data_IF_639332890692
#
_entry.id   IF_639332890692
#
_cell.length_a   1.000
_cell.length_b   1.000
_cell.length_c   1.000
_cell.angle_alpha   90.00
_cell.angle_beta   90.00
_cell.angle_gamma   90.00
#
_symmetry.space_group_name_H-M   'P 1'
#
loop_
_entity.id
_entity.type
_entity.pdbx_description
1 polymer ?
#
# COMPACT_ATOMS: atom_id res chain seq x y z
N UNK A 1 35.81 -11.21 -10.72
CA UNK A 1 34.75 -11.38 -11.46
C UNK A 1 33.20 -11.50 -10.71
N UNK A 2 32.89 -10.40 -10.78
CA UNK A 2 31.21 -10.72 -10.25
C UNK A 2 30.01 -11.63 -10.64
N UNK A 3 30.29 -12.76 -10.68
CA UNK A 3 29.39 -13.35 -11.31
C UNK A 3 27.79 -13.37 -10.34
N UNK A 4 27.04 -12.35 -11.68
CA UNK A 4 25.19 -12.45 -11.24
C UNK A 4 24.65 -13.71 -10.65
N UNK A 5 24.25 -13.52 -9.37
CA UNK A 5 23.45 -15.01 -9.02
C UNK A 5 22.83 -15.19 -10.18
N UNK A 6 22.09 -16.24 -10.59
CA UNK A 6 20.70 -16.80 -11.52
C UNK A 6 19.83 -16.54 -10.39
N UNK A 7 18.71 -16.04 -11.16
CA UNK A 7 17.35 -16.08 -10.16
C UNK A 7 17.44 -16.79 -9.76
N UNK A 8 16.75 -18.08 -9.71
CA UNK A 8 16.94 -19.25 -8.66
C UNK A 8 17.76 -19.21 -7.62
N UNK A 9 18.96 -18.69 -7.76
CA UNK A 9 19.78 -18.81 -6.34
C UNK A 9 19.63 -17.61 -5.64
N UNK A 10 19.31 -16.33 -6.57
CA UNK A 10 19.33 -15.47 -5.69
C UNK A 10 17.61 -15.11 -4.61
N UNK A 11 16.47 -16.31 -5.12
CA UNK A 11 15.49 -16.44 -4.89
C UNK A 11 15.55 -17.41 -3.70
N UNK A 12 16.62 -17.90 -3.96
CA UNK A 12 16.55 -19.04 -2.62
C UNK A 12 17.57 -18.35 -1.42
N UNK A 13 18.39 -17.40 -1.70
CA UNK A 13 19.27 -16.98 -0.72
C UNK A 13 17.69 -15.88 0.06
N UNK A 14 16.98 -15.10 -0.37
CA UNK A 14 16.03 -14.16 0.16
C UNK A 14 14.89 -15.23 1.18
N UNK A 15 14.68 -16.41 0.48
CA UNK A 15 13.74 -16.99 1.17
C UNK A 15 14.71 -17.28 2.78
N UNK A 16 15.86 -17.99 2.39
CA UNK A 16 16.67 -18.17 3.69
C UNK A 16 16.52 -16.88 4.53
N UNK A 17 16.89 -15.63 3.76
CA UNK A 17 16.69 -14.31 5.09
C UNK A 17 15.88 -14.43 5.78
N UNK A 18 14.56 -14.72 5.08
CA UNK A 18 13.33 -14.03 5.40
C UNK A 18 13.38 -15.69 6.75
N UNK A 19 13.04 -16.78 6.27
CA UNK A 19 13.46 -17.87 7.28
C UNK A 19 14.05 -17.39 8.82
N UNK A 20 15.35 -16.80 8.42
CA UNK A 20 16.51 -16.63 9.55
C UNK A 20 15.77 -15.24 10.22
N UNK A 21 15.34 -14.47 9.87
CA UNK A 21 14.22 -13.13 10.15
C UNK A 21 13.68 -13.57 11.30
N UNK A 22 12.78 -14.93 11.35
CA UNK A 22 11.60 -15.24 12.20
C UNK A 22 12.47 -16.01 12.69
N UNK A 23 13.20 -17.34 12.65
CA UNK A 23 14.40 -18.14 14.30
C UNK A 23 14.79 -17.87 14.96
N UNK A 24 15.14 -16.23 14.88
CA UNK A 24 16.48 -15.62 15.89
C UNK A 24 15.55 -14.31 16.29
N UNK A 25 14.36 -14.57 16.81
CA UNK A 25 13.91 -13.38 16.80
C UNK A 25 14.67 -12.12 18.37
N UNK A 26 14.73 -11.27 18.20
CA UNK A 26 15.08 -10.56 19.59
C UNK A 26 14.44 -10.06 20.80
N UNK A 27 14.46 -9.41 21.54
CA UNK A 27 13.45 -9.63 22.99
C UNK A 27 12.70 -8.72 22.31
N UNK A 28 11.17 -9.67 22.53
CA UNK A 28 9.99 -8.97 22.06
C UNK A 28 9.54 -7.79 22.74
N UNK A 29 9.95 -7.30 23.65
CA UNK A 29 9.89 -5.80 23.63
C UNK A 29 10.33 -5.04 22.93
N UNK A 30 11.81 -4.89 22.73
CA UNK A 30 12.58 -4.45 21.58
C UNK A 30 11.67 -4.33 20.23
N UNK A 31 11.43 -5.58 20.22
CA UNK A 31 10.78 -5.55 18.69
C UNK A 31 9.20 -4.84 18.60
N UNK A 32 8.43 -4.65 19.92
CA UNK A 32 7.24 -4.38 19.72
C UNK A 32 7.39 -2.58 19.68
N UNK A 33 8.55 -2.11 20.57
CA UNK A 33 8.70 -0.57 20.41
C UNK A 33 8.83 -0.50 18.95
N UNK A 34 10.33 -1.08 18.40
CA UNK A 34 10.79 -0.59 17.11
C UNK A 34 9.45 -0.79 16.09
N UNK A 35 8.84 -1.89 15.89
CA UNK A 35 7.35 -1.77 14.83
C UNK A 35 6.33 -0.48 15.42
N UNK A 36 6.28 -0.19 16.49
CA UNK A 36 5.25 0.66 16.78
C UNK A 36 5.59 2.18 16.22
N UNK A 37 7.20 2.46 16.45
CA UNK A 37 7.86 3.57 16.39
C UNK A 37 7.72 4.22 14.81
N UNK A 38 8.34 2.87 14.19
CA UNK A 38 8.23 2.61 12.41
C UNK A 38 6.47 2.77 11.98
N UNK A 39 5.72 2.07 12.51
CA UNK A 39 4.67 2.24 12.10
C UNK A 39 3.93 3.77 12.04
N UNK A 40 4.30 4.19 12.87
CA UNK A 40 3.96 6.00 13.54
C UNK A 40 4.84 6.69 12.21
N UNK A 41 6.08 6.64 12.31
CA UNK A 41 7.00 7.13 10.91
C UNK A 41 6.90 7.08 9.66
N UNK A 42 6.31 5.35 9.37
CA UNK A 42 5.37 5.06 7.85
C UNK A 42 4.04 5.90 8.38
N UNK A 43 3.21 5.95 8.92
CA UNK A 43 2.30 6.51 9.07
C UNK A 43 1.73 7.94 8.89
N UNK A 44 2.39 8.57 9.24
CA UNK A 44 2.88 10.32 9.13
C UNK A 44 3.40 10.78 8.22
N UNK A 45 4.34 10.03 7.69
CA UNK A 45 5.28 10.10 6.14
C UNK A 45 4.32 10.17 5.46
N UNK A 46 3.27 9.46 5.08
CA UNK A 46 2.49 8.86 4.00
C UNK A 46 1.09 9.68 4.36
N UNK A 47 0.85 10.66 5.39
CA UNK A 47 -0.62 10.85 5.31
C UNK A 47 -0.93 12.19 4.17
N UNK A 48 0.23 12.73 3.59
CA UNK A 48 0.19 13.43 2.67
C UNK A 48 -0.39 13.10 0.91
N UNK A 49 0.77 11.59 0.36
CA UNK A 49 0.26 11.11 -0.66
C UNK A 49 -0.76 10.26 -0.58
N UNK A 50 -1.27 9.58 0.60
CA UNK A 50 -2.93 8.97 0.83
C UNK A 50 -3.56 10.01 0.42
N UNK A 51 -3.55 10.96 1.33
CA UNK A 51 -4.80 12.31 1.19
C UNK A 51 -4.61 12.63 -0.62
N UNK A 52 -3.82 13.13 -0.95
CA UNK A 52 -3.39 13.47 -2.59
C UNK A 52 -4.38 12.57 -3.39
N UNK A 53 -3.74 11.29 -3.35
CA UNK A 53 -4.12 10.27 -4.35
C UNK A 53 -5.91 9.54 -4.09
N UNK A 54 -6.33 9.50 -2.25
CA UNK A 54 -7.45 9.30 -2.45
C UNK A 54 -8.42 10.80 -2.82
N UNK A 55 -7.98 11.59 -2.71
CA UNK A 55 -8.77 12.84 -3.62
C UNK A 55 -9.44 12.58 -4.65
N UNK A 56 -8.17 12.07 -5.55
CA UNK A 56 -8.16 12.16 -6.75
C UNK A 56 -8.83 10.92 -7.71
N UNK A 57 -8.80 9.78 -6.61
CA UNK A 57 -9.60 8.42 -6.76
C UNK A 57 -11.13 9.19 -6.53
N UNK A 58 -11.71 9.49 -5.78
CA UNK A 58 -12.47 9.60 -5.42
C UNK A 58 -13.50 10.61 -6.15
N UNK A 59 -13.00 11.83 -7.04
CA UNK A 59 -13.28 12.43 -7.87
C UNK A 59 -13.24 12.00 -9.17
N UNK A 60 -12.34 10.85 -9.63
CA UNK A 60 -12.75 10.23 -10.40
C UNK A 60 -13.53 9.33 -10.64
N UNK A 61 -13.78 8.48 -9.77
CA UNK A 61 -14.91 7.44 -9.49
C UNK A 61 -16.16 7.96 -9.45
N UNK A 62 -16.66 8.89 -9.23
CA UNK A 62 -18.08 10.21 -9.37
C UNK A 62 -17.77 10.39 -10.41
N UNK A 63 -17.09 11.01 -11.12
CA UNK A 63 -17.63 11.91 -12.81
C UNK A 63 -17.60 10.53 -14.02
N UNK A 64 -16.59 9.18 -13.26
CA UNK A 64 -17.20 7.97 -14.38
C UNK A 64 -18.34 7.56 -13.43
N UNK A 65 -18.60 7.20 -12.36
CA UNK A 65 -20.24 6.67 -12.96
C UNK A 65 -21.09 7.54 -12.64
N UNK A 66 -21.12 8.94 -12.65
CA UNK A 66 -22.33 9.59 -12.95
C UNK A 66 -22.26 9.62 -14.72
N UNK A 67 -21.35 9.58 -15.48
CA UNK A 67 -21.11 9.49 -17.06
C UNK A 67 -21.87 8.04 -17.36
N UNK A 68 -21.55 6.93 -16.62
CA UNK A 68 -22.25 5.52 -16.87
C UNK A 68 -23.87 5.85 -16.57
N UNK A 69 -24.45 6.70 -15.78
CA UNK A 69 -25.43 6.64 -15.62
C UNK A 69 -26.35 7.46 -16.27
N UNK A 70 -26.46 7.36 -17.46
CA UNK A 70 -26.89 8.12 -18.76
C UNK A 70 -28.91 7.97 -18.74
N UNK A 71 -29.16 7.28 -17.90
CA UNK A 71 -30.87 6.88 -17.39
C UNK A 71 -31.19 7.86 -16.64
N UNK A 72 -32.24 8.61 -17.04
CA UNK A 72 -32.77 9.90 -16.50
C UNK A 72 -33.89 9.64 -15.35
N UNK A 73 -34.26 7.72 -15.24
CA UNK A 73 -34.89 7.52 -14.45
C UNK A 73 -34.14 7.20 -12.91
N UNK A 74 -32.92 7.05 -13.22
CA UNK A 74 -32.44 6.88 -11.80
C UNK A 74 -31.72 7.87 -11.18
N UNK A 75 -32.10 8.14 -9.75
CA UNK A 75 -31.59 9.26 -9.12
C UNK A 75 -30.11 9.59 -8.88
N UNK A 76 -29.68 10.22 -8.74
CA UNK A 76 -28.21 10.85 -8.22
C UNK A 76 -27.82 10.95 -7.31
N UNK A 77 -28.84 10.38 -6.31
CA UNK A 77 -28.48 10.14 -5.13
C UNK A 77 -27.55 8.42 -5.24
N UNK A 78 -28.45 7.85 -6.15
CA UNK A 78 -27.77 6.16 -6.97
C UNK A 78 -26.36 6.88 -6.96
N UNK A 79 -25.44 7.17 -7.61
CA UNK A 79 -23.95 7.43 -8.15
C UNK A 79 -23.48 7.63 -6.45
N UNK A 80 -23.73 8.02 -5.65
CA UNK A 80 -22.87 8.28 -4.52
C UNK A 80 -22.99 7.17 -3.56
N UNK A 81 -24.05 6.39 -3.63
CA UNK A 81 -23.98 4.80 -2.89
C UNK A 81 -23.22 4.15 -3.63
N UNK A 82 -23.20 4.27 -5.19
CA UNK A 82 -22.45 3.48 -5.87
C UNK A 82 -20.83 3.54 -5.47
N UNK A 83 -20.40 4.91 -5.48
CA UNK A 83 -19.13 5.72 -5.16
C UNK A 83 -18.62 4.95 -4.19
N UNK A 84 -19.62 5.31 -3.36
CA UNK A 84 -19.56 4.81 -1.60
C UNK A 84 -19.29 2.92 -1.54
N UNK A 85 -19.98 2.20 -1.99
CA UNK A 85 -19.64 1.07 -1.86
C UNK A 85 -18.71 0.33 -2.71
N UNK A 86 -18.06 0.58 -4.29
CA UNK A 86 -17.47 0.25 -4.81
C UNK A 86 -15.66 1.25 -4.12
N UNK A 87 -15.56 2.27 -3.57
CA UNK A 87 -14.72 2.81 -2.41
C UNK A 87 -13.98 1.87 -1.25
N UNK A 88 -15.34 1.54 -0.77
CA UNK A 88 -14.96 0.79 0.80
C UNK A 88 -14.55 -0.38 0.29
N UNK A 89 -15.08 -1.10 -0.69
CA UNK A 89 -14.99 -2.60 -0.60
C UNK A 89 -13.58 -2.65 -1.80
N UNK A 90 -13.41 -2.08 -2.62
CA UNK A 90 -12.43 -2.63 -3.51
C UNK A 90 -11.38 -1.33 -3.90
N UNK A 91 -11.69 -0.38 -4.12
CA UNK A 91 -10.48 0.92 -4.67
C UNK A 91 -10.24 1.72 -3.39
N UNK A 92 -10.46 1.53 -2.45
CA UNK A 92 -9.52 2.05 -0.78
C UNK A 92 -8.55 0.91 -0.85
N UNK A 93 -8.58 -0.84 0.09
CA UNK A 93 -7.66 -1.11 0.17
C UNK A 93 -6.27 -1.51 -0.99
N UNK A 94 -7.60 -1.51 -2.03
CA UNK A 94 -6.46 -1.67 -3.57
C UNK A 94 -5.53 -0.30 -3.51
N UNK A 95 -5.77 0.72 -3.77
CA UNK A 95 -4.99 1.54 -4.13
C UNK A 95 -4.09 2.29 -2.72
N UNK A 96 -4.66 2.41 -1.81
CA UNK A 96 -3.84 2.27 -0.77
C UNK A 96 -2.88 1.46 -0.30
N UNK A 97 -3.01 0.33 -0.48
CA UNK A 97 -1.53 -0.58 -0.26
C UNK A 97 -1.04 -0.58 -1.62
N UNK A 98 -1.48 0.03 -2.77
CA UNK A 98 0.03 0.02 -3.87
C UNK A 98 1.02 1.62 -3.50
N UNK A 99 0.08 2.40 -3.29
CA UNK A 99 0.63 3.46 -3.13
C UNK A 99 1.71 3.41 -1.63
N UNK A 100 1.18 3.16 -0.65
CA UNK A 100 2.29 2.60 0.66
C UNK A 100 3.07 1.63 -0.02
N UNK A 101 3.16 0.66 -0.57
CA UNK A 101 4.12 -0.38 -1.25
C UNK A 101 5.23 0.60 -1.69
N UNK A 102 4.91 1.28 -3.01
CA UNK A 102 5.69 2.15 -3.80
C UNK A 102 6.33 3.49 -2.13
N UNK A 103 5.57 4.30 -1.58
CA UNK A 103 6.59 4.94 -0.90
C UNK A 103 7.47 4.32 0.44
N UNK A 104 7.20 3.29 0.79
CA UNK A 104 7.67 2.59 2.26
C UNK A 104 8.26 1.96 1.59
N UNK A 105 7.97 0.94 0.98
CA UNK A 105 9.15 -0.27 0.03
C UNK A 105 10.54 0.36 -0.58
N UNK A 106 9.87 1.79 -1.18
CA UNK A 106 11.19 2.25 -1.15
C UNK A 106 12.27 3.16 -0.29
N UNK A 107 11.46 3.75 0.54
CA UNK A 107 11.83 3.97 1.71
C UNK A 107 12.96 3.03 2.40
N UNK A 108 12.17 2.02 2.70
CA UNK A 108 12.95 1.27 3.47
C UNK A 108 14.10 0.54 2.52
N UNK A 109 14.16 0.28 1.50
CA UNK A 109 14.89 -0.30 0.57
C UNK A 109 15.91 0.68 0.66
N UNK A 110 16.22 2.15 0.38
CA UNK A 110 17.11 3.17 0.48
C UNK A 110 17.59 3.20 1.65
N UNK A 111 16.93 2.62 2.84
CA UNK A 111 17.93 2.81 4.26
C UNK A 111 18.68 1.83 4.63
N UNK A 112 18.00 0.28 3.98
CA UNK A 112 19.00 -0.45 3.93
C UNK A 112 20.30 -0.75 2.73
N UNK A 113 20.20 0.62 2.06
CA UNK A 113 20.99 0.16 0.99
C UNK A 113 22.22 1.30 1.21
N UNK A 114 21.96 2.60 2.49
CA UNK A 114 23.15 3.21 2.63
C UNK A 114 23.66 2.83 3.32
#
# INVERSE_FOLDING_TARGET
>A
MYRYPRPISAFGRFVLLMQMMVTRPERRQVLWQRTLDEAVDIGTDSVFIVGLVSTFIGAVTCVQIAYNMVNPLVPMSTVGFMVREMTILELAPTIISIVLAGKVGSAIAGGLGT
#
